data_IF_827222356001
#
_entry.id   IF_827222356001
#
_cell.length_a   1.000
_cell.length_b   1.000
_cell.length_c   1.000
_cell.angle_alpha   90.00
_cell.angle_beta   90.00
_cell.angle_gamma   90.00
#
_symmetry.space_group_name_H-M   'P 1'
#
loop_
_entity.id
_entity.type
_entity.pdbx_description
1 polymer ?
#
# COMPACT_ATOMS: atom_id res chain seq x y z
N UNK A 1 -28.34 -10.47 1.08
CA UNK A 1 -28.94 -9.35 1.26
C UNK A 1 -28.45 -8.33 0.08
N UNK A 2 -28.88 -7.46 -0.93
CA UNK A 2 -27.79 -6.97 -1.71
C UNK A 2 -27.09 -5.93 -1.02
N UNK A 3 -26.20 -5.36 -0.81
CA UNK A 3 -25.28 -4.04 -0.50
C UNK A 3 -25.42 -3.28 -1.31
N UNK A 4 -26.42 -2.13 -1.67
CA UNK A 4 -26.95 -0.88 -2.25
C UNK A 4 -25.51 0.05 -2.72
N UNK A 5 -25.05 0.26 -1.67
CA UNK A 5 -23.92 1.06 -1.48
C UNK A 5 -22.93 0.49 -1.96
N UNK A 6 -22.48 -0.50 -2.11
CA UNK A 6 -21.41 -1.46 -2.66
C UNK A 6 -21.71 -1.67 -4.22
N UNK A 7 -22.85 -2.03 -4.57
CA UNK A 7 -23.25 -1.66 -5.81
C UNK A 7 -23.15 -0.79 -6.78
N UNK A 8 -23.99 0.26 -5.96
CA UNK A 8 -23.77 2.00 -6.07
C UNK A 8 -22.27 2.16 -6.98
N UNK A 9 -21.12 1.82 -5.74
CA UNK A 9 -19.59 2.23 -5.62
C UNK A 9 -19.14 1.33 -7.43
N UNK A 10 -19.17 0.12 -7.28
CA UNK A 10 -18.74 -1.00 -8.38
C UNK A 10 -19.42 -0.09 -10.19
N UNK A 11 -20.84 -0.07 -10.23
CA UNK A 11 -20.99 0.50 -10.87
C UNK A 11 -20.68 2.19 -11.59
N UNK A 12 -20.58 3.15 -10.62
CA UNK A 12 -20.16 3.94 -10.74
C UNK A 12 -18.36 3.88 -11.40
N UNK A 13 -17.81 2.58 -10.73
CA UNK A 13 -16.23 2.86 -11.31
C UNK A 13 -16.31 1.84 -12.66
N UNK A 14 -17.30 1.14 -12.84
CA UNK A 14 -17.59 0.69 -14.19
C UNK A 14 -17.67 1.79 -15.04
N UNK A 15 -19.02 2.35 -15.04
CA UNK A 15 -18.84 3.51 -15.96
C UNK A 15 -17.88 4.39 -16.16
N UNK A 16 -17.25 5.25 -15.10
CA UNK A 16 -15.99 5.62 -15.03
C UNK A 16 -14.93 4.81 -16.14
N UNK A 17 -14.40 4.02 -15.95
CA UNK A 17 -13.65 3.00 -16.77
C UNK A 17 -13.54 3.39 -17.99
N UNK A 18 -15.48 3.03 -18.36
CA UNK A 18 -15.77 2.76 -19.88
C UNK A 18 -15.62 4.45 -20.29
N UNK A 19 -15.61 5.61 -19.05
CA UNK A 19 -15.24 7.28 -19.92
C UNK A 19 -16.57 7.91 -20.20
N UNK A 20 -17.71 6.86 -19.46
CA UNK A 20 -18.87 7.59 -19.71
C UNK A 20 -19.34 8.61 -18.24
N UNK A 21 -19.96 9.88 -18.73
CA UNK A 21 -20.96 10.50 -17.70
C UNK A 21 -22.42 9.66 -17.59
N UNK A 22 -22.85 10.24 -16.31
CA UNK A 22 -23.98 9.62 -15.79
C UNK A 22 -25.27 9.84 -16.90
N UNK A 23 -25.42 10.99 -17.38
CA UNK A 23 -26.33 11.23 -18.46
C UNK A 23 -26.00 10.10 -19.98
N UNK A 24 -24.98 9.94 -20.21
CA UNK A 24 -24.42 9.25 -21.48
C UNK A 24 -24.62 7.74 -20.82
N UNK A 25 -24.50 7.24 -19.54
CA UNK A 25 -25.07 5.91 -19.01
C UNK A 25 -26.52 5.61 -18.85
N UNK A 26 -26.91 6.47 -18.93
CA UNK A 26 -28.94 6.74 -18.99
C UNK A 26 -29.28 6.58 -20.15
N UNK A 27 -28.83 7.45 -21.02
CA UNK A 27 -29.30 7.18 -22.54
C UNK A 27 -29.01 5.82 -23.27
N UNK A 28 -27.76 5.42 -22.95
CA UNK A 28 -27.67 4.03 -23.41
C UNK A 28 -28.32 2.79 -22.69
N UNK A 29 -29.00 3.21 -21.80
CA UNK A 29 -30.46 2.10 -20.90
C UNK A 29 -31.66 2.34 -20.78
N UNK A 30 -31.77 3.70 -21.73
CA UNK A 30 -32.83 4.51 -21.58
C UNK A 30 -34.00 4.86 -20.81
N UNK A 31 -32.72 5.03 -19.51
CA UNK A 31 -33.54 5.25 -18.10
C UNK A 31 -33.18 7.51 -17.81
N UNK A 32 -33.29 7.78 -16.54
CA UNK A 32 -32.90 8.93 -16.30
C UNK A 32 -31.24 9.11 -15.51
N UNK A 33 -30.55 10.40 -15.81
CA UNK A 33 -29.69 10.70 -15.11
C UNK A 33 -29.78 10.11 -13.52
N UNK A 34 -31.08 10.48 -13.23
CA UNK A 34 -31.80 10.53 -12.15
C UNK A 34 -31.76 9.40 -11.25
N UNK A 35 -31.55 8.24 -12.04
CA UNK A 35 -31.69 7.01 -11.67
C UNK A 35 -30.84 6.44 -11.98
N UNK A 36 -29.61 6.80 -12.39
CA UNK A 36 -28.15 6.27 -12.79
C UNK A 36 -27.36 6.94 -11.42
N UNK A 37 -28.01 8.25 -10.96
CA UNK A 37 -27.33 8.88 -9.86
C UNK A 37 -28.10 8.30 -8.12
N UNK A 38 -28.87 7.65 -8.23
CA UNK A 38 -29.69 6.75 -7.27
C UNK A 38 -28.99 5.68 -7.14
N UNK A 39 -28.83 5.26 -8.49
CA UNK A 39 -28.28 3.61 -8.32
C UNK A 39 -26.56 3.66 -7.56
N UNK A 40 -25.70 4.67 -7.88
CA UNK A 40 -24.65 4.88 -7.76
C UNK A 40 -24.66 5.71 -6.03
N UNK A 41 -25.38 6.19 -5.86
CA UNK A 41 -25.58 6.29 -4.85
C UNK A 41 -25.95 5.75 -3.74
N UNK A 42 -26.17 4.40 -3.94
CA UNK A 42 -26.63 3.15 -2.99
C UNK A 42 -28.15 3.38 -2.43
N UNK A 43 -29.09 4.01 -3.40
CA UNK A 43 -30.44 4.37 -2.71
C UNK A 43 -31.36 3.53 -4.02
N UNK A 44 -31.02 3.12 -4.60
CA UNK A 44 -31.90 2.08 -5.36
C UNK A 44 -30.59 1.08 -6.20
N UNK A 45 -31.46 -0.11 -6.40
CA UNK A 45 -30.73 -0.87 -7.51
C UNK A 45 -31.27 -1.12 -8.78
N UNK A 46 -30.83 -0.97 -10.06
CA UNK A 46 -31.51 -1.41 -11.25
C UNK A 46 -32.13 -2.54 -11.19
N UNK A 47 -33.67 -3.02 -11.92
CA UNK A 47 -34.20 -4.11 -12.26
C UNK A 47 -33.69 -5.28 -13.12
N UNK A 48 -33.39 -6.53 -12.95
CA UNK A 48 -32.57 -7.42 -13.20
C UNK A 48 -32.42 -7.03 -15.07
N UNK A 49 -33.11 -6.93 -15.23
CA UNK A 49 -32.92 -6.33 -17.15
C UNK A 49 -31.72 -5.65 -17.42
N UNK A 50 -32.13 -4.67 -16.00
CA UNK A 50 -31.02 -3.26 -16.55
C UNK A 50 -29.44 -3.47 -15.86
N UNK A 51 -29.86 -4.86 -15.17
CA UNK A 51 -28.12 -5.17 -14.55
C UNK A 51 -27.80 -6.03 -15.53
N UNK A 52 -28.55 -6.60 -16.46
CA UNK A 52 -28.09 -7.32 -17.76
C UNK A 52 -27.25 -6.83 -18.21
N UNK A 53 -28.39 -5.30 -18.61
CA UNK A 53 -27.07 -4.68 -19.55
C UNK A 53 -25.83 -4.04 -19.48
N UNK A 54 -26.32 -3.47 -17.71
CA UNK A 54 -25.01 -2.86 -17.64
C UNK A 54 -23.71 -4.04 -17.54
N UNK A 55 -23.77 -5.34 -16.65
CA UNK A 55 -22.96 -6.15 -17.05
C UNK A 55 -22.11 -6.51 -18.77
N UNK A 56 -23.50 -6.45 -19.91
CA UNK A 56 -22.40 -6.21 -21.37
C UNK A 56 -21.97 -5.56 -21.46
N UNK A 57 -22.98 -4.21 -21.45
CA UNK A 57 -21.80 -2.66 -21.26
C UNK A 57 -20.50 -2.41 -20.42
N UNK A 58 -20.66 -3.34 -19.33
CA UNK A 58 -19.10 -3.11 -19.20
C UNK A 58 -18.58 -4.20 -19.25
N UNK A 59 -18.91 -5.49 -19.64
CA UNK A 59 -18.00 -6.46 -19.93
C UNK A 59 -17.57 -7.45 -19.08
N UNK A 60 -18.85 -7.75 -17.36
CA UNK A 60 -18.38 -8.10 -16.20
C UNK A 60 -19.98 -9.30 -16.18
N UNK A 61 -19.51 -9.84 -15.34
CA UNK A 61 -20.53 -10.79 -14.92
C UNK A 61 -21.46 -9.94 -14.13
N UNK A 62 -22.68 -10.32 -13.69
CA UNK A 62 -23.65 -9.26 -12.85
C UNK A 62 -23.48 -9.84 -11.47
N UNK A 63 -22.48 -11.58 -10.85
CA UNK A 63 -21.92 -11.37 -9.80
C UNK A 63 -21.08 -9.99 -9.35
N UNK A 64 -20.04 -9.92 -10.19
CA UNK A 64 -18.98 -8.57 -10.36
C UNK A 64 -19.88 -7.28 -9.92
N UNK A 65 -20.90 -6.66 -10.36
CA UNK A 65 -21.55 -5.97 -10.05
C UNK A 65 -22.55 -5.43 -8.78
N UNK A 66 -22.89 -7.18 -8.77
CA UNK A 66 -24.04 -7.19 -7.11
C UNK A 66 -23.50 -7.83 -5.93
N UNK A 67 -22.33 -8.72 -6.21
CA UNK A 67 -21.46 -9.58 -5.11
C UNK A 67 -20.47 -8.69 -4.29
N UNK A 68 -20.91 -8.86 -2.99
CA UNK A 68 -20.07 -7.53 -2.12
C UNK A 68 -18.63 -8.52 -2.02
N UNK A 69 -17.83 -8.72 -2.79
CA UNK A 69 -16.64 -9.94 -3.05
C UNK A 69 -15.97 -9.01 -1.81
N UNK A 70 -16.11 -10.04 -0.69
CA UNK A 70 -15.12 -9.71 0.49
C UNK A 70 -14.12 -10.05 -0.11
N UNK A 71 -12.88 -9.27 -0.32
CA UNK A 71 -11.43 -9.49 -1.14
C UNK A 71 -10.59 -9.39 -0.04
N UNK A 72 -11.23 -9.57 1.14
CA UNK A 72 -10.58 -9.63 2.40
C UNK A 72 -10.67 -11.20 2.48
N UNK A 73 -11.80 -11.62 2.02
CA UNK A 73 -12.32 -13.14 2.76
C UNK A 73 -11.52 -13.87 1.51
N UNK A 74 -11.47 -13.71 0.53
CA UNK A 74 -11.08 -14.05 -0.97
C UNK A 74 -9.58 -14.33 -0.52
N UNK A 75 -8.85 -13.51 0.07
CA UNK A 75 -7.59 -13.38 -0.29
C UNK A 75 -6.80 -14.57 1.29
N UNK A 76 -8.13 -14.23 2.62
CA UNK A 76 -7.30 -14.52 3.64
C UNK A 76 -8.08 -16.16 3.81
N UNK A 77 -9.46 -16.05 3.70
CA UNK A 77 -10.26 -17.09 3.79
C UNK A 77 -10.95 -16.95 5.77
N UNK A 78 -10.72 -15.86 5.87
CA UNK A 78 -11.81 -15.82 7.47
C UNK A 78 -12.46 -14.83 6.70
N UNK A 79 -13.70 -14.61 7.56
CA UNK A 79 -14.98 -13.62 7.82
C UNK A 79 -14.30 -12.50 8.17
N UNK A 80 -14.10 -11.04 7.53
CA UNK A 80 -13.78 -10.35 8.65
C UNK A 80 -14.91 -8.93 9.44
N UNK A 81 -15.97 -9.67 9.12
CA UNK A 81 -17.09 -8.75 9.47
C UNK A 81 -17.98 -7.53 8.77
N UNK A 82 -18.14 -6.72 9.82
CA UNK A 82 -18.88 -5.56 8.47
C UNK A 82 -18.57 -4.49 8.62
N UNK A 83 -17.09 -4.37 9.63
CA UNK A 83 -15.91 -3.27 9.33
C UNK A 83 -15.06 -3.24 8.32
N UNK A 84 -15.40 -3.32 7.12
CA UNK A 84 -14.15 -2.82 6.22
C UNK A 84 -12.98 -3.14 6.20
N UNK A 85 -12.36 -3.41 8.19
CA UNK A 85 -11.44 -3.49 8.38
C UNK A 85 -11.14 -4.64 8.99
N UNK A 86 -10.07 -5.93 8.40
CA UNK A 86 -9.66 -7.16 8.79
C UNK A 86 -8.81 -6.81 10.11
N UNK A 87 -8.93 -7.45 11.21
CA UNK A 87 -8.21 -7.59 12.47
C UNK A 87 -7.36 -8.78 12.91
N UNK A 88 -6.01 -8.95 12.81
CA UNK A 88 -5.09 -10.37 12.68
C UNK A 88 -4.33 -10.29 13.63
N UNK A 89 -4.39 -9.13 14.48
CA UNK A 89 -3.78 -8.54 15.26
C UNK A 89 -4.61 -8.33 16.42
N UNK A 90 -4.29 -7.79 17.53
CA UNK A 90 -5.30 -7.82 19.02
C UNK A 90 -5.30 -5.92 18.82
N UNK A 91 -7.06 -5.25 18.78
CA UNK A 91 -7.01 -3.85 18.65
C UNK A 91 -6.59 -3.36 19.69
N UNK A 92 -5.15 -3.84 20.96
CA UNK A 92 -4.81 -2.64 21.53
C UNK A 92 -3.36 -2.87 20.80
N UNK A 93 -2.84 -1.42 20.94
CA UNK A 93 -1.77 -0.93 20.18
C UNK A 93 -0.70 -2.12 21.26
N UNK A 94 0.22 -2.55 20.50
CA UNK A 94 1.72 -2.67 21.23
C UNK A 94 2.54 -1.45 21.74
N UNK A 95 3.17 -1.90 22.49
CA UNK A 95 4.22 -1.00 23.54
C UNK A 95 4.99 -0.04 22.01
N UNK A 96 5.43 -0.88 21.29
CA UNK A 96 6.64 0.32 20.24
C UNK A 96 5.66 0.85 19.35
N UNK A 97 3.95 0.56 18.94
CA UNK A 97 3.01 0.87 18.16
C UNK A 97 2.56 2.50 18.90
N UNK A 98 2.70 2.73 20.14
CA UNK A 98 2.02 3.46 21.00
C UNK A 98 2.50 5.13 20.74
N UNK A 99 3.79 5.20 20.47
CA UNK A 99 4.27 6.38 19.89
C UNK A 99 4.13 6.63 18.42
N UNK A 100 3.87 6.03 18.02
CA UNK A 100 2.96 6.25 16.44
C UNK A 100 1.74 6.70 16.66
N UNK A 101 1.06 5.39 17.07
CA UNK A 101 -0.34 5.87 17.18
C UNK A 101 -0.75 7.37 17.52
N UNK A 102 -0.09 7.35 18.59
CA UNK A 102 -0.41 8.85 19.66
C UNK A 102 0.01 10.55 18.40
N UNK A 103 1.06 9.93 17.70
CA UNK A 103 1.33 10.65 16.78
C UNK A 103 0.80 10.87 15.65
N UNK A 104 -0.38 10.11 15.17
CA UNK A 104 -0.85 10.15 14.36
C UNK A 104 -2.20 10.93 14.73
N UNK A 105 -2.52 10.29 16.15
CA UNK A 105 -4.06 11.04 16.44
C UNK A 105 -3.82 12.50 16.93
N UNK A 106 -2.22 12.99 16.79
CA UNK A 106 -2.35 14.36 17.56
C UNK A 106 -1.95 15.59 16.35
N UNK A 107 -0.97 15.09 15.21
CA UNK A 107 -0.16 15.66 14.54
C UNK A 107 -0.67 15.69 13.22
N UNK A 108 -1.63 15.84 12.56
CA UNK A 108 -2.18 15.82 10.85
C UNK A 108 -1.38 15.33 10.47
N UNK A 109 -0.45 14.24 10.56
CA UNK A 109 0.43 13.64 9.75
C UNK A 109 0.14 12.59 8.63
N UNK A 110 -1.39 11.91 8.38
CA UNK A 110 -1.91 11.62 7.27
C UNK A 110 -2.05 12.80 6.44
N UNK A 111 -2.60 13.78 6.61
CA UNK A 111 -3.35 14.83 5.73
C UNK A 111 -2.03 15.26 5.03
N UNK A 112 -0.47 16.33 6.59
CA UNK A 112 0.34 16.00 5.62
C UNK A 112 0.81 15.74 4.57
N UNK A 113 1.50 14.28 5.09
CA UNK A 113 1.73 13.45 3.80
C UNK A 113 1.20 12.87 2.63
N UNK A 114 -0.03 12.89 2.89
CA UNK A 114 -1.16 12.95 1.45
C UNK A 114 -0.79 14.05 0.35
N UNK A 115 -0.91 15.50 1.33
CA UNK A 115 -0.77 16.66 0.69
C UNK A 115 0.81 16.92 0.18
N UNK A 116 1.70 16.22 0.38
CA UNK A 116 3.08 16.40 0.04
C UNK A 116 3.01 15.29 -0.76
N UNK A 117 2.42 14.32 -1.10
CA UNK A 117 2.48 13.34 -2.54
C UNK A 117 1.87 13.90 -3.53
N UNK A 118 0.58 14.98 -3.53
CA UNK A 118 0.34 15.98 -4.35
C UNK A 118 0.99 16.56 -5.52
N UNK A 119 2.40 17.29 -4.54
CA UNK A 119 3.12 17.49 -5.07
C UNK A 119 4.59 16.83 -5.78
N UNK A 120 5.16 17.14 -7.19
CA UNK A 120 6.11 16.82 -7.99
C UNK A 120 7.51 15.71 -7.14
N UNK A 121 7.15 14.20 -7.38
CA UNK A 121 7.92 13.64 -6.65
C UNK A 121 8.57 12.62 -7.84
N UNK A 122 9.35 13.03 -8.82
CA UNK A 122 9.35 11.87 -9.68
C UNK A 122 10.32 10.48 -9.79
N UNK A 123 10.38 10.22 -8.68
CA UNK A 123 11.09 8.83 -8.13
C UNK A 123 9.69 8.17 -7.54
N UNK A 124 9.06 8.90 -6.74
CA UNK A 124 7.24 8.27 -6.30
C UNK A 124 6.88 8.29 -6.88
N UNK A 125 6.43 9.27 -7.89
CA UNK A 125 5.31 9.43 -8.70
C UNK A 125 5.55 8.13 -9.79
N UNK A 126 7.26 7.75 -10.35
CA UNK A 126 7.31 6.62 -11.22
C UNK A 126 6.92 5.39 -10.73
N UNK A 127 7.44 5.15 -9.17
CA UNK A 127 7.07 3.83 -8.58
C UNK A 127 5.29 3.47 -8.36
N UNK A 128 4.63 4.74 -8.02
CA UNK A 128 3.49 4.46 -8.01
C UNK A 128 2.57 4.47 -9.34
N UNK A 129 3.01 4.79 -10.50
CA UNK A 129 2.56 4.57 -12.22
C UNK A 129 3.12 3.27 -12.33
N UNK A 130 3.96 2.67 -11.96
CA UNK A 130 4.38 1.02 -12.17
C UNK A 130 3.58 0.17 -11.21
N UNK A 131 3.16 0.62 -10.13
CA UNK A 131 2.66 -0.38 -9.03
C UNK A 131 0.77 -0.04 -9.63
N UNK A 132 0.37 0.80 -9.96
CA UNK A 132 -0.88 1.35 -10.01
C UNK A 132 -1.17 0.92 -11.90
N UNK A 133 -0.09 0.65 -12.56
CA UNK A 133 -0.06 -0.07 -13.80
C UNK A 133 -0.41 -1.64 -14.14
N UNK A 134 -0.09 -2.23 -13.00
CA UNK A 134 -0.39 -4.05 -12.77
C UNK A 134 -1.69 -3.78 -12.65
N UNK A 135 -2.75 -5.06 -13.27
CA UNK A 135 -3.60 -5.46 -13.07
C UNK A 135 -3.79 -6.57 -11.84
N UNK A 136 -5.13 -6.38 -10.87
CA UNK A 136 -5.14 -7.36 -9.45
C UNK A 136 -5.16 -6.58 -8.45
N UNK A 137 -4.43 -7.24 -7.80
CA UNK A 137 -4.69 -6.91 -6.08
C UNK A 137 -3.31 -6.03 -5.85
N UNK A 138 -3.46 -4.84 -4.98
CA UNK A 138 -2.09 -4.28 -4.67
C UNK A 138 -2.02 -4.33 -3.08
N UNK A 139 -0.84 -5.13 -2.45
CA UNK A 139 -0.75 -5.33 -1.04
C UNK A 139 -0.24 -3.98 -0.66
N UNK A 140 -0.05 -3.37 -0.21
CA UNK A 140 0.78 -2.19 0.66
C UNK A 140 1.02 -2.63 1.86
N UNK A 141 2.06 -2.54 2.06
CA UNK A 141 2.59 -3.45 3.66
C UNK A 141 3.13 -2.58 4.26
N UNK A 142 3.13 -2.56 6.03
CA UNK A 142 3.65 -1.57 6.66
C UNK A 142 3.55 0.31 6.33
N UNK A 143 1.99 0.38 6.09
CA UNK A 143 1.97 2.07 5.06
C UNK A 143 2.56 3.07 6.79
N UNK A 144 2.43 3.07 7.46
CA UNK A 144 3.06 3.73 8.45
C UNK A 144 2.06 4.72 8.24
N UNK A 145 2.27 6.26 9.08
CA UNK A 145 1.90 7.55 9.35
C UNK A 145 1.72 8.05 7.43
N UNK A 146 2.99 7.82 6.87
CA UNK A 146 3.75 8.49 5.73
C UNK A 146 2.60 7.67 4.62
N UNK A 147 1.55 7.10 4.83
CA UNK A 147 0.99 6.53 3.73
C UNK A 147 1.90 5.34 2.48
N UNK A 148 3.14 5.24 2.62
CA UNK A 148 4.08 4.11 2.13
C UNK A 148 3.64 4.95 0.33
N UNK A 149 3.73 3.81 -0.24
CA UNK A 149 3.46 4.03 -1.77
C UNK A 149 1.38 4.34 -2.21
N UNK A 150 1.15 3.98 -1.53
CA UNK A 150 -0.92 3.91 -1.72
C UNK A 150 -1.38 5.64 -1.70
N UNK A 151 -0.23 6.31 -1.51
CA UNK A 151 -0.77 7.77 -2.06
C UNK A 151 -0.40 8.29 -3.16
N UNK A 152 0.56 7.54 -3.69
CA UNK A 152 0.99 8.24 -5.58
C UNK A 152 0.60 6.79 -6.35
N UNK A 153 -0.29 5.47 -5.74
CA UNK A 153 -0.65 4.77 -6.34
C UNK A 153 -1.99 5.23 -6.95
N UNK A 154 -2.68 5.63 -5.96
CA UNK A 154 -3.97 6.61 -6.05
C UNK A 154 -4.31 7.97 -6.85
N UNK A 155 -2.65 8.53 -6.93
CA UNK A 155 -2.78 9.63 -8.03
C UNK A 155 -2.14 9.61 -9.60
N UNK A 156 -2.24 7.93 -9.19
CA UNK A 156 -1.89 7.64 -11.01
C UNK A 156 -3.17 7.13 -11.09
N UNK A 157 -3.96 5.63 -10.20
CA UNK A 157 -4.62 4.99 -10.95
C UNK A 157 -6.19 5.37 -9.56
N UNK A 158 -6.71 5.78 -8.94
CA UNK A 158 -7.93 6.36 -8.24
C UNK A 158 -8.88 5.04 -7.96
N UNK A 159 -8.89 4.54 -9.32
CA UNK A 159 -9.67 2.83 -9.13
C UNK A 159 -8.92 1.86 -8.92
N UNK A 160 -7.71 1.71 -8.17
CA UNK A 160 -6.58 0.62 -7.89
C UNK A 160 -7.45 0.06 -6.81
N UNK A 161 -7.04 -1.19 -7.11
CA UNK A 161 -7.77 -2.20 -5.78
C UNK A 161 -6.33 -2.53 -4.85
N UNK A 162 -6.65 -2.01 -3.84
CA UNK A 162 -5.45 -1.76 -2.85
C UNK A 162 -6.40 -2.02 -1.28
N UNK A 163 -5.19 -3.07 -1.01
CA UNK A 163 -5.32 -3.62 0.79
C UNK A 163 -4.40 -2.65 1.31
N UNK A 164 -4.50 -1.85 2.05
CA UNK A 164 -3.66 -1.51 2.73
C UNK A 164 -3.71 -1.76 3.99
N UNK A 165 -2.20 -2.34 4.78
CA UNK A 165 -1.99 -2.67 5.87
C UNK A 165 -0.77 -2.72 6.50
N UNK A 166 -0.98 -2.32 7.86
CA UNK A 166 0.13 -1.80 8.97
C UNK A 166 -0.33 -2.97 10.18
N UNK A 167 1.27 -2.82 11.17
CA UNK A 167 1.26 -3.67 12.40
C UNK A 167 0.23 -2.78 13.59
N UNK A 168 -0.11 -2.04 13.16
CA UNK A 168 -0.63 -0.82 14.34
C UNK A 168 -2.29 -0.83 13.63
N UNK A 169 -3.61 -0.93 14.30
CA UNK A 169 -4.92 -0.89 14.21
C UNK A 169 -5.21 0.55 14.05
N UNK A 170 -4.67 1.44 14.76
CA UNK A 170 -4.99 2.78 14.72
C UNK A 170 -4.33 3.30 13.44
N UNK A 171 -3.02 3.13 12.87
CA UNK A 171 -2.97 3.42 11.52
C UNK A 171 -3.44 2.90 10.45
N UNK A 172 -3.91 2.02 10.42
CA UNK A 172 -4.89 1.55 9.71
C UNK A 172 -6.41 2.48 9.91
N UNK A 173 -6.69 2.69 10.66
CA UNK A 173 -7.96 3.36 11.47
C UNK A 173 -8.38 4.80 10.85
N UNK A 174 -7.63 5.16 11.21
CA UNK A 174 -6.90 6.31 10.90
C UNK A 174 -6.76 7.16 9.41
N UNK A 175 -6.02 5.90 8.19
CA UNK A 175 -6.39 6.53 7.14
C UNK A 175 -7.68 5.86 6.59
N UNK A 176 -7.81 5.16 6.93
CA UNK A 176 -9.59 4.42 6.53
C UNK A 176 -10.29 5.70 6.65
N UNK A 177 -10.42 6.32 7.77
CA UNK A 177 -11.31 7.54 8.12
C UNK A 177 -10.99 8.52 7.58
N UNK A 178 -9.04 9.15 6.90
CA UNK A 178 -8.93 10.01 6.19
C UNK A 178 -9.40 9.75 4.58
N UNK A 179 -9.59 8.69 4.27
CA UNK A 179 -9.50 8.04 2.98
C UNK A 179 -11.01 8.16 2.50
N UNK A 180 -12.03 7.47 3.45
CA UNK A 180 -13.15 7.53 3.12
C UNK A 180 -13.81 9.25 3.01
N UNK A 181 -13.43 10.12 3.73
CA UNK A 181 -13.79 11.38 3.33
C UNK A 181 -13.52 12.12 2.24
N UNK A 182 -12.14 11.38 1.71
CA UNK A 182 -11.10 12.39 0.88
C UNK A 182 -11.48 11.65 -0.67
N UNK A 183 -11.87 10.37 -0.88
CA UNK A 183 -11.88 9.92 -1.78
C UNK A 183 -13.14 9.13 -2.06
N UNK A 184 -13.71 8.68 -3.20
CA UNK A 184 -14.88 8.09 -3.73
C UNK A 184 -14.62 6.70 -3.96
N UNK A 185 -13.42 6.07 -3.54
CA UNK A 185 -12.87 4.31 -4.24
C UNK A 185 -13.44 3.54 -3.58
N UNK A 186 -14.15 2.41 -4.48
CA UNK A 186 -15.22 1.54 -4.02
C UNK A 186 -13.59 0.23 -3.62
N UNK A 187 -12.39 0.74 -4.09
CA UNK A 187 -11.97 -0.40 -3.91
C UNK A 187 -10.98 -0.47 -3.08
N UNK A 188 -10.84 0.21 -2.07
CA UNK A 188 -10.19 0.16 -1.08
C UNK A 188 -10.39 -0.66 0.38
N UNK A 189 -9.48 -1.82 0.49
CA UNK A 189 -9.45 -2.43 2.16
C UNK A 189 -8.52 -2.62 2.87
N UNK A 190 -8.66 -2.71 4.23
CA UNK A 190 -7.63 -2.10 5.69
C UNK A 190 -7.66 -3.26 5.70
N UNK A 191 -6.58 -3.68 5.95
CA UNK A 191 -6.48 -4.98 7.17
C UNK A 191 -5.28 -4.66 8.39
N UNK A 192 -5.40 -5.14 9.38
CA UNK A 192 -3.82 -5.23 10.25
C UNK A 192 -3.38 -6.46 10.83
N UNK A 193 -2.05 -6.23 10.05
CA UNK A 193 -1.40 -7.46 10.33
C UNK A 193 0.15 -7.73 10.29
N UNK A 194 0.93 -8.19 11.33
CA UNK A 194 2.45 -8.60 10.71
C UNK A 194 2.24 -9.10 9.46
N UNK A 195 3.21 -8.09 8.90
CA UNK A 195 3.91 -8.71 7.50
C UNK A 195 4.96 -9.63 7.72
N UNK A 196 5.23 -10.05 8.66
CA UNK A 196 6.39 -11.23 9.01
C UNK A 196 5.29 -12.73 9.26
N UNK A 197 4.12 -12.63 9.29
CA UNK A 197 3.43 -13.27 9.14
C UNK A 197 1.91 -13.18 8.40
N UNK A 198 1.55 -12.78 7.51
CA UNK A 198 0.82 -12.51 6.98
C UNK A 198 -0.18 -13.63 6.78
N UNK A 199 -1.36 -12.88 7.33
CA UNK A 199 -2.92 -14.29 7.16
C UNK A 199 -3.54 -14.46 5.70
N UNK A 200 -2.49 -13.82 5.05
CA UNK A 200 -2.67 -14.56 3.30
C UNK A 200 -2.80 -15.88 2.98
N UNK A 201 -3.93 -16.31 1.79
CA UNK A 201 -3.39 -17.19 0.63
C UNK A 201 -1.87 -17.10 0.02
N UNK A 202 -1.47 -18.30 0.02
CA UNK A 202 -0.33 -18.74 -1.32
C UNK A 202 -0.96 -18.25 -2.65
N UNK A 203 -0.24 -17.19 -3.25
CA UNK A 203 -0.54 -16.91 -4.83
C UNK A 203 -1.68 -16.36 -4.87
N UNK A 204 -1.97 -15.43 -3.95
CA UNK A 204 -3.48 -14.63 -3.72
C UNK A 204 -3.24 -13.04 -3.92
N UNK A 205 -1.88 -12.55 -4.01
CA UNK A 205 -1.67 -11.03 -4.28
C UNK A 205 -0.46 -10.89 -5.53
N UNK A 206 -1.12 -9.90 -6.52
CA UNK A 206 -0.51 -9.88 -7.60
C UNK A 206 0.72 -9.03 -7.51
N UNK A 207 0.62 -7.76 -6.80
CA UNK A 207 1.30 -6.63 -6.60
C UNK A 207 1.65 -6.55 -4.99
N UNK A 208 2.94 -6.72 -4.36
CA UNK A 208 3.08 -5.85 -3.55
C UNK A 208 4.60 -4.77 -3.16
N UNK A 209 3.26 -3.57 -2.22
CA UNK A 209 4.18 -2.49 -2.35
C UNK A 209 4.80 -2.09 -0.82
N UNK A 210 6.07 -1.22 -0.70
CA UNK A 210 6.80 -1.40 0.56
C UNK A 210 7.50 -0.20 0.43
N UNK A 211 7.29 0.49 1.46
CA UNK A 211 8.61 1.81 1.74
C UNK A 211 8.76 2.30 2.96
N UNK A 212 9.93 0.88 2.75
CA UNK A 212 10.78 0.79 4.13
C UNK A 212 10.42 0.36 4.92
N UNK A 213 9.29 -0.55 5.02
CA UNK A 213 8.42 -1.70 6.09
C UNK A 213 9.17 -2.55 6.31
N UNK A 214 9.88 -3.26 5.40
CA UNK A 214 10.76 -4.56 5.11
C UNK A 214 11.85 -3.99 5.98
N UNK A 215 12.39 -2.59 5.25
CA UNK A 215 13.83 -2.14 6.04
C UNK A 215 14.03 -1.60 7.52
N UNK A 216 12.54 -1.46 8.15
CA UNK A 216 12.87 -1.32 9.46
C UNK A 216 12.50 -2.53 10.53
N UNK A 217 12.35 -3.77 9.96
CA UNK A 217 11.47 -4.51 10.33
C UNK A 217 13.53 -5.65 10.68
N UNK A 218 13.31 -5.21 12.19
CA UNK A 218 14.77 -5.34 13.03
C UNK A 218 14.58 -7.35 12.92
N UNK A 219 15.94 -7.80 12.46
CA UNK A 219 15.56 -9.41 12.62
C UNK A 219 14.91 -10.03 11.87
N UNK A 220 13.95 -9.42 11.58
CA UNK A 220 12.85 -10.56 10.76
C UNK A 220 12.95 -10.26 9.07
N UNK A 221 13.99 -9.23 8.35
CA UNK A 221 13.69 -8.89 6.83
C UNK A 221 13.60 -10.05 6.28
N UNK A 222 14.56 -11.17 6.41
CA UNK A 222 14.38 -12.57 5.68
C UNK A 222 12.94 -13.02 5.97
N UNK A 223 12.08 -13.04 6.68
CA UNK A 223 10.92 -13.39 7.00
C UNK A 223 9.92 -12.65 6.65
N UNK A 224 10.07 -11.33 6.57
CA UNK A 224 9.37 -10.47 5.61
C UNK A 224 8.95 -10.82 4.63
N UNK A 225 10.47 -10.72 3.46
CA UNK A 225 10.59 -11.13 2.34
C UNK A 225 10.23 -12.55 1.59
N UNK A 226 10.26 -13.54 2.60
CA UNK A 226 9.88 -14.72 2.19
C UNK A 226 8.20 -14.92 2.67
N UNK A 227 7.68 -14.27 3.15
CA UNK A 227 6.11 -13.84 3.25
C UNK A 227 5.57 -13.03 2.12
N UNK A 228 6.28 -12.49 1.38
CA UNK A 228 6.17 -11.27 0.55
C UNK A 228 6.16 -12.51 -0.46
N UNK A 229 7.30 -13.55 -0.83
CA UNK A 229 7.37 -14.01 -2.07
C UNK A 229 5.95 -15.24 -1.96
N UNK A 230 5.60 -16.08 -0.93
CA UNK A 230 4.66 -16.83 -0.65
C UNK A 230 3.35 -16.12 -1.10
N UNK A 231 2.64 -15.38 -0.48
CA UNK A 231 1.76 -14.67 -0.69
C UNK A 231 1.23 -14.07 -2.32
N UNK A 232 2.55 -13.71 -3.02
CA UNK A 232 2.63 -13.35 -4.61
C UNK A 232 1.98 -14.21 -5.50
N UNK A 233 1.68 -14.16 -6.05
CA UNK A 233 1.29 -14.94 -7.46
C UNK A 233 2.71 -14.97 -8.34
N UNK A 234 2.73 -16.41 -9.06
CA UNK A 234 3.54 -15.93 -10.14
C UNK A 234 3.81 -15.04 -11.27
N UNK A 235 4.53 -14.63 -11.50
CA UNK A 235 4.82 -13.09 -11.73
C UNK A 235 4.24 -11.98 -10.97
N UNK A 236 4.23 -12.22 -9.81
CA UNK A 236 3.28 -10.86 -9.06
C UNK A 236 4.89 -10.42 -8.77
N UNK A 237 4.87 -8.92 -8.23
CA UNK A 237 5.60 -8.11 -7.90
C UNK A 237 5.95 -7.74 -6.84
N UNK A 238 7.66 -7.49 -6.11
CA UNK A 238 7.42 -6.63 -4.81
C UNK A 238 8.02 -5.21 -5.58
N UNK A 239 7.33 -4.43 -5.21
CA UNK A 239 8.08 -3.04 -5.56
C UNK A 239 8.34 -2.20 -4.26
N UNK A 240 9.74 -2.19 -3.74
CA UNK A 240 10.33 -1.79 -1.93
C UNK A 240 10.94 -0.47 -2.20
N UNK A 241 10.75 0.63 -1.32
CA UNK A 241 11.55 1.52 -1.10
C UNK A 241 12.54 1.07 0.11
N UNK A 242 13.73 1.36 -0.16
CA UNK A 242 15.09 0.96 1.01
C UNK A 242 16.00 1.76 0.77
N UNK A 243 16.70 2.28 1.97
CA UNK A 243 17.48 3.14 2.24
C UNK A 243 19.00 2.81 2.97
N UNK A 244 19.88 2.90 2.34
CA UNK A 244 21.25 2.43 3.49
C UNK A 244 22.29 3.40 3.06
N UNK A 245 22.90 2.70 3.80
CA UNK A 245 24.99 3.38 3.76
C UNK A 245 25.39 2.46 3.11
N UNK A 246 26.06 2.96 1.79
CA UNK A 246 26.86 1.84 0.85
C UNK A 246 28.27 1.55 2.00
N UNK A 247 29.20 0.58 1.14
CA UNK A 247 30.31 0.54 1.99
C UNK A 247 30.81 0.88 1.47
N UNK A 248 30.95 1.74 0.46
CA UNK A 248 31.86 2.70 -0.10
C UNK A 248 31.79 3.97 0.98
N UNK A 249 30.67 4.12 1.44
CA UNK A 249 30.17 5.67 2.20
C UNK A 249 31.23 5.06 3.60
N UNK A 250 30.82 3.86 4.14
CA UNK A 250 31.10 3.33 5.41
C UNK A 250 33.03 3.67 5.77
N UNK A 251 33.42 2.84 4.14
CA UNK A 251 34.62 2.93 4.07
C UNK A 251 35.50 4.25 4.45
N UNK A 252 34.66 5.57 3.98
CA UNK A 252 35.68 6.74 4.00
C UNK A 252 35.24 7.18 5.31
N UNK A 253 34.41 6.64 6.33
CA UNK A 253 34.16 7.47 7.71
C UNK A 253 35.89 7.17 8.53
N UNK A 254 36.26 7.45 9.44
CA UNK A 254 37.36 7.51 10.80
C UNK A 254 37.18 5.78 11.31
N UNK A 255 38.12 4.89 11.68
CA UNK A 255 38.19 3.87 11.75
C UNK A 255 37.07 3.45 12.88
N UNK A 256 37.48 4.84 14.56
CA UNK A 256 36.76 4.36 15.42
C UNK A 256 35.32 4.43 14.94
N UNK A 257 34.54 5.47 14.50
CA UNK A 257 33.26 5.76 13.94
C UNK A 257 33.08 4.72 13.32
N UNK A 258 33.49 3.97 12.05
CA UNK A 258 33.33 2.51 11.50
C UNK A 258 32.93 1.48 12.69
N UNK A 259 33.45 1.45 13.39
CA UNK A 259 33.30 0.28 14.65
C UNK A 259 32.14 0.67 15.57
N UNK A 260 32.03 1.83 16.16
CA UNK A 260 31.03 2.17 16.66
C UNK A 260 29.21 1.96 15.88
N UNK A 261 29.51 2.98 14.55
CA UNK A 261 28.39 2.21 13.65
C UNK A 261 28.27 0.61 13.58
N UNK A 262 29.00 0.42 13.46
CA UNK A 262 28.71 -1.07 12.98
C UNK A 262 28.10 -1.86 14.24
N UNK A 263 28.62 -1.51 15.72
CA UNK A 263 28.16 -2.31 16.79
C UNK A 263 26.78 -1.77 17.43
N UNK A 264 26.45 -0.71 17.17
CA UNK A 264 24.94 0.05 17.58
C UNK A 264 23.79 0.19 16.70
N UNK A 265 24.50 0.31 15.15
CA UNK A 265 23.25 0.18 13.78
C UNK A 265 24.17 -0.03 12.43
N UNK A 266 24.32 -1.53 13.05
CA UNK A 266 24.36 -2.25 12.04
C UNK A 266 23.49 -2.23 10.60
N UNK A 267 22.21 -2.28 11.34
CA UNK A 267 21.09 -2.25 10.16
C UNK A 267 21.02 -1.14 9.50
N UNK A 268 21.95 -0.28 9.85
CA UNK A 268 21.46 0.61 8.63
C UNK A 268 22.56 0.61 7.19
N UNK A 269 23.28 -0.45 6.84
CA UNK A 269 24.42 -0.87 6.30
C UNK A 269 24.25 -1.95 5.34
N UNK A 270 22.47 -2.64 5.92
CA UNK A 270 22.37 -3.92 5.20
C UNK A 270 21.45 -3.54 4.55
N UNK A 271 21.98 -3.78 2.96
CA UNK A 271 21.18 -4.05 1.75
C UNK A 271 20.33 -5.27 1.65
N UNK A 272 19.40 -5.09 1.48
CA UNK A 272 18.30 -6.03 1.38
C UNK A 272 18.48 -6.77 0.19
N UNK A 273 19.26 -6.59 -0.86
CA UNK A 273 19.14 -7.19 -2.36
C UNK A 273 19.58 -9.09 -2.27
N UNK A 274 20.90 -9.48 -1.11
CA UNK A 274 20.77 -11.20 -0.75
C UNK A 274 19.58 -11.35 -0.29
N UNK A 275 19.06 -10.73 0.81
CA UNK A 275 17.68 -11.47 1.52
C UNK A 275 16.86 -11.64 0.37
N UNK A 276 16.55 -10.82 -0.59
CA UNK A 276 15.52 -10.82 -1.73
C UNK A 276 15.36 -11.87 -2.45
N UNK A 277 16.92 -12.36 -2.82
CA UNK A 277 17.48 -13.61 -3.69
C UNK A 277 17.18 -15.02 -2.91
N UNK A 278 17.85 -14.69 -1.71
CA UNK A 278 16.97 -15.34 -0.90
C UNK A 278 15.95 -16.38 -0.37
N UNK A 279 15.30 -15.25 -0.56
CA UNK A 279 13.32 -15.36 -0.52
C UNK A 279 12.94 -16.26 -1.66
N UNK A 280 13.66 -15.98 -3.06
CA UNK A 280 13.33 -16.71 -4.16
C UNK A 280 13.21 -15.92 -5.04
N UNK A 281 13.43 -14.81 -5.08
CA UNK A 281 12.95 -13.51 -6.67
C UNK A 281 14.01 -13.67 -7.16
N UNK A 282 13.76 -13.64 -8.45
CA UNK A 282 14.90 -14.27 -9.74
C UNK A 282 15.24 -12.85 -10.59
N UNK A 283 14.15 -12.31 -10.42
CA UNK A 283 14.49 -10.53 -11.10
C UNK A 283 14.55 -9.46 -9.97
N UNK A 284 15.65 -8.79 -10.58
CA UNK A 284 15.60 -7.75 -9.45
C UNK A 284 16.27 -6.66 -10.22
N UNK A 285 15.02 -5.51 -10.72
CA UNK A 285 15.68 -4.56 -11.22
C UNK A 285 15.66 -3.59 -10.08
N UNK A 286 17.10 -2.69 -10.20
CA UNK A 286 17.19 -1.54 -8.98
C UNK A 286 17.65 0.16 -9.45
N UNK A 287 16.71 0.73 -8.69
CA UNK A 287 16.94 2.53 -9.15
C UNK A 287 16.81 2.95 -8.40
N UNK A 288 17.99 4.37 -8.08
CA UNK A 288 18.54 4.97 -7.01
C UNK A 288 17.74 5.67 -6.97
N UNK A 289 16.12 6.10 -5.87
CA UNK A 289 15.30 6.97 -5.91
C UNK A 289 15.67 8.47 -5.41
N UNK A 290 17.08 8.49 -4.75
CA UNK A 290 17.64 9.69 -3.83
C UNK A 290 18.79 9.48 -2.75
N UNK A 291 19.18 10.47 -2.30
CA UNK A 291 20.20 10.58 -1.43
C UNK A 291 19.31 11.26 -0.21
N UNK A 292 19.37 10.76 1.28
CA UNK A 292 19.49 12.03 2.18
C UNK A 292 20.68 12.14 3.36
N UNK A 293 20.81 12.78 4.10
CA UNK A 293 22.27 12.83 5.05
C UNK A 293 21.87 13.04 6.18
N UNK A 294 22.34 12.56 7.36
CA UNK A 294 21.75 12.84 9.01
C UNK A 294 22.44 14.10 9.56
N UNK A 295 22.79 14.74 8.56
CA UNK A 295 22.78 16.51 9.07
C UNK A 295 21.65 17.32 8.71
N UNK A 296 20.60 16.36 7.67
CA UNK A 296 19.22 17.12 7.52
C UNK A 296 18.36 16.33 7.98
N UNK A 297 18.23 15.78 9.32
CA UNK A 297 17.61 14.36 10.01
C UNK A 297 17.42 14.48 11.24
N UNK A 298 16.67 14.19 11.97
CA UNK A 298 16.10 14.12 13.47
C UNK A 298 16.33 12.91 13.99
N UNK A 299 16.35 11.78 13.65
CA UNK A 299 16.76 10.45 13.68
C UNK A 299 17.56 9.95 14.51
N UNK A 300 17.54 8.86 15.84
CA UNK A 300 18.22 8.51 16.14
C UNK A 300 19.93 8.33 15.84
N UNK A 301 19.58 7.45 14.46
CA UNK A 301 21.01 7.39 13.55
C UNK A 301 21.89 9.14 13.07
N UNK A 302 21.01 9.88 12.84
CA UNK A 302 21.66 11.24 13.03
C UNK A 302 22.68 11.60 14.18
N UNK A 303 21.37 11.39 15.06
CA UNK A 303 21.88 11.76 16.91
C UNK A 303 23.67 11.25 16.98
N UNK A 304 23.59 9.40 16.80
CA UNK A 304 24.67 8.82 16.57
C UNK A 304 25.78 9.74 15.48
N UNK A 305 25.27 9.69 14.30
CA UNK A 305 26.04 10.76 13.58
C UNK A 305 27.02 11.93 13.92
N UNK A 306 26.24 12.39 14.72
CA UNK A 306 26.29 14.11 14.70
C UNK A 306 27.12 13.45 16.15
N UNK A 307 27.16 12.75 16.98
CA UNK A 307 27.93 12.42 18.07
C UNK A 307 29.49 11.99 17.68
N UNK A 308 29.52 11.31 16.72
CA UNK A 308 30.99 10.95 16.47
C UNK A 308 31.45 12.03 15.37
N UNK A 309 30.83 13.28 14.76
CA UNK A 309 31.50 14.00 14.38
C UNK A 309 31.22 13.57 12.48
N UNK A 310 30.41 13.01 12.37
CA UNK A 310 30.33 11.90 11.01
C UNK A 310 29.10 12.51 10.05
N UNK A 311 28.80 12.93 8.76
CA UNK A 311 27.81 12.85 8.23
C UNK A 311 27.55 11.60 7.19
N UNK A 312 26.53 10.68 7.50
CA UNK A 312 26.17 9.78 6.51
C UNK A 312 25.30 9.75 5.52
N UNK A 313 25.64 9.32 4.67
CA UNK A 313 25.36 9.15 3.11
C UNK A 313 24.62 8.35 3.18
N UNK A 314 23.10 8.51 3.29
CA UNK A 314 21.94 7.34 2.89
C UNK A 314 21.78 7.46 1.40
N UNK A 315 21.60 6.00 0.68
CA UNK A 315 21.64 6.02 -0.41
C UNK A 315 19.85 5.16 -0.49
N UNK A 316 19.17 5.89 -1.34
CA UNK A 316 17.77 5.24 -1.70
C UNK A 316 17.31 4.56 -2.55
N UNK A 317 16.81 3.37 -3.04
CA UNK A 317 16.48 2.16 -3.90
C UNK A 317 15.17 2.18 -3.92
N UNK A 318 14.23 2.22 -5.10
CA UNK A 318 12.95 1.73 -5.47
C UNK A 318 14.01 0.52 -6.54
N UNK A 319 13.36 -0.96 -5.56
CA UNK A 319 13.39 -2.31 -6.57
C UNK A 319 12.37 -3.02 -6.73
N UNK A 320 12.07 -3.51 -7.98
CA UNK A 320 10.70 -4.38 -8.50
C UNK A 320 11.71 -5.49 -8.48
N UNK A 321 10.88 -6.34 -7.78
CA UNK A 321 11.26 -7.86 -7.83
C UNK A 321 10.66 -8.81 -8.21
N UNK A 322 10.46 -9.49 -9.00
CA UNK A 322 9.81 -10.47 -9.81
C UNK A 322 9.61 -12.02 -9.40
N UNK A 323 8.25 -12.34 -8.82
CA UNK A 323 8.32 -14.07 -8.79
C UNK A 323 8.15 -14.74 -10.01
N UNK A 324 8.84 -15.60 -10.27
CA UNK A 324 8.87 -16.43 -11.01
C UNK A 324 7.85 -17.84 -10.96
#
# INVERSE_FOLDING_TARGET
MINKIHFGKRASMFRRKKGLSQGELAEHLGVTAQAVSKWECGNAIPDIDLLLELSHLYKVTINDLLEDVDLLYQVTGRETGNSNIAYFVPQQERTYNIEWANEIRNGNWIQRNWEHSRKANPSMDKAGEEIASCEGIILEIGTGPGGGFMPYILKANPDATIIMSDLSPTVVSEWKHFLDKTLDSPNLYYAAFDFCNMPLKENSIDVISDCGGIGNCEGEKAKALKEAYRVLKPGGKLITSTGFVTKETLAALPVEAQKILLDKRSDVFEDLYEDTVLAGFSKIDSTISGYWYTDDDESTIADLARSLGVNLKFTSYIRCCTKE
#
